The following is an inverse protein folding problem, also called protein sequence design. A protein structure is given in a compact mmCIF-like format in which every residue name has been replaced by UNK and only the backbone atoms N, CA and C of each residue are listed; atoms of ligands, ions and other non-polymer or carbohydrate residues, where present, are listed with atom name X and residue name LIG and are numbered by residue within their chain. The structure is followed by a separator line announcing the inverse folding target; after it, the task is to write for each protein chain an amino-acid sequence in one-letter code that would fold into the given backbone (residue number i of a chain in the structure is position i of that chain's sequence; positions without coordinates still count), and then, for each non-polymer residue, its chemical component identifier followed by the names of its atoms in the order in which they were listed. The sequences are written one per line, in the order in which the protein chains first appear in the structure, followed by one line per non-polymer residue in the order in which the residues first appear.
data_IF_337260246892
#
_entry.id   IF_337260246892
#
_cell.length_a   1.000
_cell.length_b   1.000
_cell.length_c   1.000
_cell.angle_alpha   90.00
_cell.angle_beta   90.00
_cell.angle_gamma   90.00
#
_symmetry.space_group_name_H-M   'P 1'
#
loop_
_entity.id
_entity.type
_entity.pdbx_description
1 polymer ?
#
# COMPACT_ATOMS: atom_id res chain seq x y z
N UNK A 1 1.32 25.51 -0.25
CA UNK A 1 0.98 24.25 0.56
C UNK A 1 1.42 23.73 1.75
N UNK A 2 1.22 24.11 2.51
CA UNK A 2 2.10 23.47 3.82
C UNK A 2 2.37 22.25 4.03
N UNK A 3 3.33 21.79 3.69
CA UNK A 3 3.79 20.51 4.09
C UNK A 3 4.06 20.31 5.52
N UNK A 4 2.74 20.34 6.21
CA UNK A 4 2.59 19.92 7.78
C UNK A 4 2.78 18.30 7.65
N UNK A 5 3.86 17.62 8.40
CA UNK A 5 4.33 16.43 8.24
C UNK A 5 5.69 15.85 8.75
N UNK A 6 6.54 16.61 9.33
CA UNK A 6 8.48 15.78 9.93
C UNK A 6 7.79 16.16 11.08
N UNK A 7 7.11 15.54 12.12
CA UNK A 7 7.10 15.65 13.69
C UNK A 7 8.05 14.79 13.65
N UNK A 8 9.21 15.95 14.19
CA UNK A 8 10.34 15.24 15.22
C UNK A 8 10.08 15.08 16.51
N UNK A 9 10.04 13.52 16.35
CA UNK A 9 9.86 12.79 17.92
C UNK A 9 10.87 13.46 19.21
N UNK A 10 10.33 14.29 19.25
CA UNK A 10 11.36 15.26 20.64
C UNK A 10 10.83 14.90 21.76
N UNK A 11 11.76 13.88 22.07
CA UNK A 11 12.21 12.33 23.31
C UNK A 11 13.02 11.59 22.87
N UNK A 12 13.75 11.39 22.19
CA UNK A 12 15.13 10.72 23.16
C UNK A 12 15.66 11.52 24.12
N UNK A 13 15.37 11.08 25.24
CA UNK A 13 15.56 11.68 26.52
C UNK A 13 16.84 10.70 26.60
N UNK A 14 18.14 11.63 26.32
CA UNK A 14 19.55 11.34 26.11
C UNK A 14 20.57 11.19 27.16
N UNK A 15 19.33 11.67 28.46
CA UNK A 15 19.78 11.97 29.99
C UNK A 15 19.56 10.14 30.86
N UNK A 16 18.93 9.14 29.95
CA UNK A 16 18.82 7.94 30.90
C UNK A 16 19.10 6.90 29.99
N UNK A 17 19.71 6.75 29.59
CA UNK A 17 20.70 5.72 29.04
C UNK A 17 22.20 5.82 29.02
N UNK A 18 22.55 5.73 30.42
CA UNK A 18 23.98 5.56 30.86
C UNK A 18 24.09 4.27 30.64
N UNK A 19 24.54 3.75 29.35
CA UNK A 19 24.93 2.55 29.10
C UNK A 19 26.06 2.60 28.37
N UNK A 20 27.40 2.38 28.74
CA UNK A 20 28.52 2.50 27.98
C UNK A 20 28.89 2.80 26.07
N UNK A 21 29.01 3.92 26.21
CA UNK A 21 29.63 4.41 24.93
C UNK A 21 31.14 3.45 24.15
N UNK A 22 30.17 2.48 23.20
CA UNK A 22 30.94 2.10 22.48
C UNK A 22 31.24 3.02 20.82
N UNK A 23 32.43 3.00 20.76
CA UNK A 23 33.70 4.21 19.62
C UNK A 23 32.72 3.92 18.13
N UNK A 24 31.72 2.90 18.08
CA UNK A 24 31.11 2.72 16.94
C UNK A 24 30.32 3.51 16.54
N UNK A 25 29.78 4.35 15.43
CA UNK A 25 28.83 5.76 15.10
C UNK A 25 27.47 4.58 15.00
N UNK A 26 26.05 5.17 15.96
CA UNK A 26 25.35 4.77 15.77
C UNK A 26 24.51 5.75 14.33
N UNK A 27 23.88 5.31 13.57
CA UNK A 27 22.82 5.70 12.18
C UNK A 27 21.44 5.56 12.65
N UNK A 28 20.49 6.16 12.76
CA UNK A 28 18.86 5.67 12.60
C UNK A 28 18.67 5.66 11.46
N UNK A 29 18.81 4.47 10.85
CA UNK A 29 17.99 4.11 9.42
C UNK A 29 16.70 3.56 9.40
N UNK A 30 16.37 2.89 10.43
CA UNK A 30 14.91 2.51 10.46
C UNK A 30 13.84 3.16 11.08
N UNK A 31 13.09 3.27 10.12
CA UNK A 31 11.70 4.30 10.02
C UNK A 31 10.36 3.93 10.37
N UNK A 32 9.38 4.20 11.11
CA UNK A 32 8.12 4.13 10.88
C UNK A 32 7.59 5.19 10.43
N UNK A 33 6.97 4.78 8.99
CA UNK A 33 5.99 6.12 8.62
C UNK A 33 4.71 5.62 8.60
N UNK A 34 3.95 6.66 9.20
CA UNK A 34 2.45 6.81 9.77
C UNK A 34 1.95 7.97 9.27
N UNK A 35 0.88 8.13 8.74
CA UNK A 35 0.15 9.31 8.49
C UNK A 35 -0.17 10.15 9.74
N UNK A 36 0.28 11.68 9.27
CA UNK A 36 0.07 12.92 10.27
C UNK A 36 -1.21 12.17 11.18
N UNK A 37 -2.14 12.27 10.76
CA UNK A 37 -4.00 12.15 11.28
C UNK A 37 -4.08 10.26 12.59
N UNK A 38 -2.62 9.78 12.58
CA UNK A 38 -1.69 8.50 13.24
C UNK A 38 -1.39 8.81 14.46
N UNK A 39 -0.41 9.44 14.63
CA UNK A 39 0.21 9.92 15.22
C UNK A 39 0.14 9.64 16.48
N UNK A 40 -1.05 10.38 16.92
CA UNK A 40 -1.89 9.59 18.41
C UNK A 40 -1.66 8.76 18.87
N UNK A 41 -2.06 7.51 17.97
CA UNK A 41 -2.12 6.22 17.90
C UNK A 41 -0.96 5.21 18.11
N UNK A 42 0.00 5.50 17.50
CA UNK A 42 1.11 5.19 18.26
C UNK A 42 1.92 5.39 19.50
N UNK A 43 1.55 4.43 20.45
CA UNK A 43 2.14 4.36 21.38
C UNK A 43 3.36 3.61 21.84
N UNK A 44 4.11 3.50 22.91
CA UNK A 44 5.80 2.47 23.66
C UNK A 44 6.57 2.75 22.30
N UNK A 45 6.62 3.32 21.94
CA UNK A 45 7.80 3.57 20.74
C UNK A 45 9.12 3.52 21.55
N UNK A 46 9.76 2.44 21.06
CA UNK A 46 10.74 1.72 22.12
C UNK A 46 11.81 1.39 20.75
N UNK A 47 13.53 1.85 20.81
CA UNK A 47 14.55 1.16 19.72
C UNK A 47 15.11 0.37 21.23
N UNK A 48 15.01 -1.01 20.30
CA UNK A 48 15.29 -2.36 21.76
C UNK A 48 16.84 -3.00 21.33
N UNK A 49 17.59 -2.89 22.34
CA UNK A 49 18.60 -3.38 21.77
C UNK A 49 19.35 -4.15 20.80
N UNK A 50 20.65 -4.39 20.14
CA UNK A 50 21.49 -4.99 19.57
C UNK A 50 21.00 -6.78 19.90
N UNK A 51 20.52 -7.47 19.04
CA UNK A 51 20.59 -8.90 19.05
C UNK A 51 21.93 -9.67 18.25
N UNK A 52 22.08 -10.92 18.56
CA UNK A 52 23.27 -11.20 17.52
C UNK A 52 22.99 -11.76 16.50
N UNK A 53 21.80 -11.39 16.10
CA UNK A 53 21.00 -12.09 14.61
C UNK A 53 21.09 -10.64 13.66
N UNK A 54 21.28 -9.67 14.10
CA UNK A 54 21.51 -8.30 12.98
C UNK A 54 21.99 -7.18 13.83
N UNK A 55 22.96 -6.43 12.81
CA UNK A 55 23.83 -5.00 12.94
C UNK A 55 22.14 -4.46 13.26
N UNK A 56 21.31 -4.52 12.70
CA UNK A 56 20.06 -3.31 13.03
C UNK A 56 19.64 -3.41 14.31
N UNK A 57 19.09 -2.19 15.32
CA UNK A 57 17.83 -2.80 16.08
C UNK A 57 16.86 -2.40 16.52
N UNK A 58 16.28 -4.09 17.01
CA UNK A 58 14.63 -4.03 16.56
C UNK A 58 14.09 -2.53 16.85
N UNK A 59 12.67 -2.25 16.38
CA UNK A 59 12.22 -1.09 16.38
C UNK A 59 11.02 -1.96 17.20
N UNK A 60 9.83 -1.27 18.56
CA UNK A 60 8.97 -1.52 19.15
C UNK A 60 7.83 -0.59 19.34
N UNK A 61 6.46 -0.78 19.06
CA UNK A 61 5.78 0.39 18.90
C UNK A 61 4.47 -0.81 19.16
N UNK A 62 3.24 -0.05 20.22
CA UNK A 62 1.61 -0.43 19.83
C UNK A 62 1.09 0.52 18.96
N UNK A 63 -0.30 0.23 18.27
CA UNK A 63 -0.48 0.77 17.52
C UNK A 63 -2.13 0.80 18.01
N UNK A 64 -2.67 1.90 18.69
CA UNK A 64 -4.19 1.95 19.33
C UNK A 64 -5.03 1.71 17.73
N UNK A 65 -5.68 0.76 16.99
CA UNK A 65 -6.99 0.63 16.57
C UNK A 65 -8.18 1.33 17.49
N UNK A 66 -8.42 2.22 17.32
CA UNK A 66 -10.41 2.58 17.80
C UNK A 66 -11.18 1.70 16.68
N UNK A 67 -11.58 0.99 17.08
CA UNK A 67 -13.12 0.91 15.86
C UNK A 67 -13.65 2.77 15.09
N UNK A 68 -12.84 2.79 13.86
CA UNK A 68 -13.55 3.99 13.02
C UNK A 68 -15.01 4.05 13.44
N UNK A 69 -14.77 5.61 14.05
CA UNK A 69 -16.16 6.17 13.54
C UNK A 69 -16.41 6.35 12.46
N UNK A 70 -17.23 6.36 11.65
CA UNK A 70 -17.19 6.21 10.16
C UNK A 70 -17.38 7.75 10.21
N UNK A 71 -16.38 8.44 10.25
CA UNK A 71 -17.10 9.89 10.18
C UNK A 71 -16.83 9.92 8.94
N UNK A 72 -17.95 10.56 8.19
CA UNK A 72 -18.29 10.99 6.79
C UNK A 72 -17.58 10.93 5.73
N UNK A 73 -18.45 10.40 4.64
CA UNK A 73 -18.08 9.69 3.20
C UNK A 73 -17.07 10.46 2.23
N UNK A 74 -16.16 11.70 2.86
CA UNK A 74 -15.45 12.52 1.60
C UNK A 74 -14.50 11.55 1.16
N UNK A 75 -14.31 10.98 -0.09
CA UNK A 75 -13.28 10.56 -1.36
C UNK A 75 -12.33 11.25 -0.65
N UNK A 76 -11.05 10.83 0.14
CA UNK A 76 -9.99 11.19 0.23
C UNK A 76 -9.16 10.87 -0.76
N UNK A 77 -8.62 12.39 -1.38
CA UNK A 77 -7.34 12.86 -2.06
C UNK A 77 -6.25 12.06 -2.13
N UNK A 78 -5.79 11.03 -2.69
CA UNK A 78 -4.44 10.36 -2.49
C UNK A 78 -3.49 10.61 -4.13
N UNK A 79 -2.35 11.51 -3.55
CA UNK A 79 -1.45 11.93 -4.11
C UNK A 79 -0.53 10.33 -4.66
N UNK A 80 0.00 9.77 -5.70
CA UNK A 80 0.89 8.63 -5.96
C UNK A 80 1.60 9.28 -7.11
N UNK A 81 2.67 8.67 -6.56
CA UNK A 81 3.59 8.58 -7.69
C UNK A 81 4.42 7.68 -7.99
N UNK A 82 4.04 6.67 -10.00
CA UNK A 82 4.38 5.74 -10.46
C UNK A 82 5.29 5.94 -11.11
N UNK A 83 6.81 5.08 -10.95
CA UNK A 83 7.92 5.66 -11.51
C UNK A 83 7.78 4.60 -12.74
N UNK A 84 8.16 5.78 -14.15
CA UNK A 84 7.88 5.35 -16.15
C UNK A 84 9.29 5.34 -16.32
N UNK A 85 9.76 4.36 -16.36
CA UNK A 85 11.14 4.47 -17.80
C UNK A 85 11.34 5.51 -18.89
N UNK A 86 10.20 5.37 -19.46
CA UNK A 86 10.19 6.39 -20.06
C UNK A 86 9.60 7.57 -20.77
N UNK A 87 9.08 8.12 -19.49
CA UNK A 87 9.31 9.52 -19.29
C UNK A 87 10.20 9.60 -18.18
N UNK A 88 11.92 9.31 -17.87
CA UNK A 88 12.77 9.41 -17.37
C UNK A 88 13.13 10.80 -17.62
N UNK A 89 13.63 11.18 -18.85
CA UNK A 89 14.14 12.14 -19.82
C UNK A 89 13.41 13.65 -19.27
N UNK A 90 12.26 13.18 -19.32
CA UNK A 90 11.59 14.50 -19.16
C UNK A 90 11.77 14.63 -17.30
N UNK A 91 11.56 14.02 -16.58
CA UNK A 91 11.76 14.06 -15.08
C UNK A 91 13.45 14.98 -15.27
N UNK A 92 14.71 14.16 -16.06
CA UNK A 92 15.66 14.88 -15.51
C UNK A 92 16.06 16.41 -16.30
N UNK A 93 14.94 16.48 -17.19
CA UNK A 93 15.34 17.80 -17.77
C UNK A 93 14.41 19.00 -17.00
N UNK A 94 13.46 18.57 -16.10
CA UNK A 94 12.71 19.55 -15.05
C UNK A 94 14.08 19.80 -14.35
N UNK A 95 14.88 18.21 -13.90
CA UNK A 95 15.74 18.54 -12.55
C UNK A 95 16.97 19.26 -12.55
N UNK A 96 17.57 18.91 -14.17
CA UNK A 96 18.65 20.14 -14.81
C UNK A 96 17.80 21.01 -14.79
N UNK A 97 16.47 22.01 -14.86
CA UNK A 97 16.21 23.56 -14.54
C UNK A 97 16.21 24.14 -13.67
N UNK A 98 16.63 23.19 -12.48
CA UNK A 98 16.44 23.16 -10.87
C UNK A 98 17.63 23.22 -10.68
N UNK A 99 18.98 22.86 -11.24
CA UNK A 99 20.25 22.87 -10.66
C UNK A 99 20.75 23.53 -9.87
N UNK A 100 20.67 24.96 -10.58
CA UNK A 100 21.60 25.73 -10.12
C UNK A 100 20.81 26.59 -8.77
N UNK A 101 19.27 26.54 -8.44
CA UNK A 101 19.13 26.87 -7.35
C UNK A 101 19.42 25.57 -6.10
N UNK A 102 19.33 24.29 -6.53
CA UNK A 102 20.03 23.20 -5.92
C UNK A 102 21.90 23.57 -5.68
N UNK A 103 22.47 24.01 -6.23
CA UNK A 103 23.74 24.05 -5.82
C UNK A 103 23.78 25.57 -5.27
N UNK A 104 23.44 26.69 -4.92
CA UNK A 104 23.08 27.59 -4.38
C UNK A 104 23.31 26.99 -3.20
N UNK A 105 21.53 26.09 -2.91
CA UNK A 105 21.33 25.85 -1.24
C UNK A 105 22.51 24.85 -0.74
N UNK A 106 23.12 23.86 -1.39
CA UNK A 106 24.17 23.45 -1.19
C UNK A 106 25.33 24.17 -0.90
N UNK A 107 26.06 25.16 -1.42
CA UNK A 107 27.10 26.27 -1.24
C UNK A 107 26.68 27.02 0.27
N UNK A 108 25.46 27.23 0.31
CA UNK A 108 25.01 28.57 1.33
C UNK A 108 25.20 27.63 2.90
N UNK A 109 25.41 26.68 2.75
CA UNK A 109 25.07 25.93 3.89
C UNK A 109 26.07 26.00 5.04
N UNK A 110 26.12 26.25 6.36
CA UNK A 110 26.96 27.11 7.79
C UNK A 110 26.81 26.26 8.83
N UNK A 111 25.99 25.98 8.93
CA UNK A 111 25.51 25.03 10.38
C UNK A 111 24.38 23.38 10.03
N UNK A 112 24.41 23.01 10.89
CA UNK A 112 23.66 21.78 10.93
C UNK A 112 21.99 21.85 11.12
N UNK A 113 21.50 23.19 11.12
CA UNK A 113 19.95 23.65 11.17
C UNK A 113 19.84 23.51 9.57
N UNK A 114 20.90 24.59 8.79
CA UNK A 114 20.69 24.85 7.88
C UNK A 114 20.42 23.60 6.77
N UNK A 115 21.07 21.92 7.13
CA UNK A 115 21.46 20.35 6.32
C UNK A 115 20.16 20.27 6.67
N UNK A 116 19.18 20.36 7.50
CA UNK A 116 17.92 19.82 7.36
C UNK A 116 16.89 20.77 6.87
N UNK A 117 17.12 22.55 6.52
CA UNK A 117 16.77 22.54 5.71
C UNK A 117 16.29 22.87 4.04
N UNK A 118 18.05 22.29 3.98
CA UNK A 118 18.41 22.25 2.70
C UNK A 118 17.89 20.68 2.04
N UNK A 119 17.55 19.49 2.90
CA UNK A 119 17.21 18.42 3.12
C UNK A 119 15.49 18.51 2.93
N UNK A 120 15.16 19.17 3.57
CA UNK A 120 13.49 19.44 2.94
C UNK A 120 13.17 20.31 1.85
N UNK A 121 13.95 21.18 1.46
CA UNK A 121 14.15 21.65 0.44
C UNK A 121 14.51 21.22 -0.70
N UNK A 122 15.30 20.50 -1.00
CA UNK A 122 16.12 19.15 -1.79
C UNK A 122 15.16 17.95 -2.50
N UNK A 123 13.98 17.91 -1.10
CA UNK A 123 12.99 16.98 -0.56
C UNK A 123 11.79 17.27 -1.13
N UNK A 124 11.48 18.53 -1.25
CA UNK A 124 10.34 19.03 -2.10
C UNK A 124 10.50 19.31 -3.80
N UNK A 125 11.51 19.41 -4.12
CA UNK A 125 12.06 19.72 -5.79
C UNK A 125 12.20 18.69 -6.08
N UNK A 126 12.53 17.39 -5.23
CA UNK A 126 12.60 16.22 -5.99
C UNK A 126 10.82 15.53 -6.21
N UNK A 127 10.34 15.60 -5.28
CA UNK A 127 8.82 15.16 -5.01
C UNK A 127 8.32 15.70 -5.67
N UNK A 128 8.05 17.45 -6.45
CA UNK A 128 7.18 18.08 -7.42
C UNK A 128 7.62 17.86 -8.22
N UNK A 129 8.47 17.90 -8.84
CA UNK A 129 9.27 17.50 -10.02
C UNK A 129 8.65 16.07 -10.37
N UNK A 130 8.93 14.94 -9.92
CA UNK A 130 8.68 13.56 -9.83
C UNK A 130 6.82 13.44 -9.74
N UNK A 131 6.37 14.03 -8.86
CA UNK A 131 4.46 14.32 -8.87
C UNK A 131 4.80 14.91 -10.30
N UNK A 132 4.81 15.94 -10.96
CA UNK A 132 4.95 16.22 -12.18
C UNK A 132 4.66 15.34 -12.83
N UNK A 133 5.67 14.60 -13.54
CA UNK A 133 6.06 13.63 -14.73
C UNK A 133 5.13 12.50 -14.62
N UNK A 134 5.51 12.08 -12.95
CA UNK A 134 4.65 10.51 -12.31
C UNK A 134 3.33 10.63 -11.81
N UNK A 135 2.84 11.56 -11.08
CA UNK A 135 1.91 11.88 -10.37
C UNK A 135 0.93 11.70 -10.86
N UNK A 136 0.02 10.89 -9.77
CA UNK A 136 -1.57 10.90 -10.41
C UNK A 136 -2.56 10.90 -8.92
N UNK A 137 -3.05 12.00 -9.08
CA UNK A 137 -4.19 12.46 -7.71
C UNK A 137 -4.84 11.05 -8.32
N UNK A 138 -5.57 10.30 -7.42
CA UNK A 138 -6.08 8.80 -7.03
C UNK A 138 -7.57 9.69 -6.20
N UNK A 139 -8.88 9.08 -6.24
CA UNK A 139 -9.63 9.27 -5.10
C UNK A 139 -9.75 8.33 -4.60
N UNK A 140 -9.03 7.65 -3.63
CA UNK A 140 -9.65 6.58 -2.57
C UNK A 140 -10.84 6.89 -2.03
N UNK A 141 -11.83 6.17 -2.49
CA UNK A 141 -12.67 5.47 -1.89
C UNK A 141 -12.70 4.60 -0.80
N UNK A 142 -12.79 5.27 0.47
CA UNK A 142 -12.65 4.20 1.79
C UNK A 142 -14.02 3.36 1.66
N UNK A 143 -14.58 2.64 0.64
CA UNK A 143 -14.96 1.67 0.56
C UNK A 143 -14.30 0.77 0.72
N UNK A 144 -14.15 0.40 2.15
CA UNK A 144 -13.49 -0.91 2.98
C UNK A 144 -14.21 -1.91 1.57
N UNK A 145 -13.55 -2.51 0.68
CA UNK A 145 -14.92 -3.49 -0.13
C UNK A 145 -15.66 -4.31 1.17
N UNK A 146 -16.14 -4.08 1.54
CA UNK A 146 -16.83 -5.15 2.59
C UNK A 146 -16.67 -7.06 1.82
N UNK A 147 -15.83 -7.26 2.30
CA UNK A 147 -15.48 -8.72 1.90
C UNK A 147 -16.62 -9.24 0.85
N UNK A 148 -16.58 -9.08 -0.30
CA UNK A 148 -18.26 -9.67 -0.84
C UNK A 148 -18.38 -10.83 -0.03
N UNK A 149 -19.29 -11.22 0.46
CA UNK A 149 -19.90 -12.87 1.02
C UNK A 149 -19.03 -13.44 0.85
N UNK A 150 -18.18 -14.74 0.93
CA UNK A 150 -17.20 -15.32 -0.07
C UNK A 150 -18.97 -16.49 -0.37
N UNK A 151 -18.91 -16.45 -1.73
CA UNK A 151 -20.33 -17.50 -2.07
C UNK A 151 -20.04 -18.67 -1.87
N UNK A 152 -21.09 -19.34 -0.85
CA UNK A 152 -20.39 -20.58 -0.47
C UNK A 152 -20.50 -21.30 -1.57
N UNK A 153 -21.04 -21.24 -2.47
CA UNK A 153 -21.30 -22.28 -3.81
C UNK A 153 -20.17 -22.17 -4.80
N UNK A 154 -19.23 -21.20 -4.62
CA UNK A 154 -18.40 -20.76 -5.42
C UNK A 154 -17.05 -21.44 -5.31
N UNK A 155 -16.09 -22.48 -5.64
CA UNK A 155 -15.36 -23.79 -5.26
C UNK A 155 -14.09 -23.39 -5.85
N UNK A 156 -12.97 -24.15 -5.61
CA UNK A 156 -11.52 -23.94 -6.53
C UNK A 156 -11.53 -23.87 -7.86
N UNK A 157 -12.79 -24.83 -8.33
CA UNK A 157 -12.87 -25.21 -10.06
C UNK A 157 -13.08 -23.99 -10.78
N UNK A 158 -14.27 -23.03 -9.95
CA UNK A 158 -14.47 -21.41 -10.35
C UNK A 158 -13.73 -20.72 -10.34
N UNK A 159 -12.73 -20.71 -9.14
CA UNK A 159 -11.23 -20.27 -9.23
C UNK A 159 -10.46 -19.91 -10.33
N UNK A 160 -9.94 -21.41 -10.34
CA UNK A 160 -9.63 -21.84 -11.84
C UNK A 160 -9.81 -21.31 -12.88
N UNK A 161 -11.15 -20.99 -13.02
CA UNK A 161 -11.83 -21.24 -14.83
C UNK A 161 -11.66 -19.62 -14.86
N UNK A 162 -12.15 -19.11 -13.71
CA UNK A 162 -12.28 -17.99 -13.66
C UNK A 162 -10.65 -16.87 -14.09
N UNK A 163 -9.97 -17.40 -13.22
CA UNK A 163 -8.27 -16.90 -13.86
C UNK A 163 -8.42 -17.18 -15.71
N UNK A 164 -8.61 -18.44 -16.06
CA UNK A 164 -8.47 -18.41 -17.02
C UNK A 164 -8.91 -17.59 -18.12
N UNK A 165 -10.45 -17.41 -18.13
CA UNK A 165 -11.09 -16.42 -18.38
C UNK A 165 -10.62 -15.24 -18.41
N UNK A 166 -10.14 -14.66 -17.15
CA UNK A 166 -9.46 -13.13 -17.42
C UNK A 166 -8.18 -12.91 -18.24
N UNK A 167 -7.30 -13.87 -17.61
CA UNK A 167 -6.23 -14.06 -18.82
C UNK A 167 -6.56 -14.04 -20.51
N UNK A 168 -7.48 -14.88 -20.53
CA UNK A 168 -8.26 -14.65 -22.29
C UNK A 168 -8.63 -13.33 -22.70
N UNK A 169 -9.35 -12.82 -21.80
CA UNK A 169 -10.12 -11.28 -22.10
C UNK A 169 -8.82 -10.34 -22.06
N UNK A 170 -8.18 -10.84 -21.18
CA UNK A 170 -6.79 -9.63 -21.09
C UNK A 170 -6.07 -9.47 -22.23
N UNK A 171 -5.79 -11.04 -23.06
CA UNK A 171 -5.32 -11.18 -23.98
C UNK A 171 -5.87 -10.75 -25.76
N UNK A 172 -7.61 -10.99 -26.07
CA UNK A 172 -8.38 -10.40 -26.88
C UNK A 172 -8.37 -8.76 -26.27
N UNK A 173 -8.62 -8.62 -25.34
CA UNK A 173 -8.29 -7.10 -24.90
C UNK A 173 -6.75 -6.07 -25.71
N UNK A 174 -5.75 -6.78 -26.07
CA UNK A 174 -4.28 -6.56 -26.36
C UNK A 174 -4.28 -7.14 -27.87
N UNK A 175 -4.60 -7.63 -28.00
CA UNK A 175 -4.85 -8.72 -29.31
C UNK A 175 -5.83 -8.78 -30.18
N UNK A 176 -6.60 -8.30 -30.28
CA UNK A 176 -8.20 -8.41 -30.75
C UNK A 176 -8.18 -9.20 -32.32
N UNK A 177 -7.76 -10.23 -31.99
CA UNK A 177 -7.65 -11.58 -33.62
C UNK A 177 -8.21 -12.64 -33.51
N UNK A 178 -9.18 -13.40 -34.32
CA UNK A 178 -9.90 -14.02 -34.95
C UNK A 178 -10.07 -15.49 -33.65
N UNK A 179 -8.17 -16.20 -33.74
CA UNK A 179 -7.92 -16.61 -32.40
C UNK A 179 -7.94 -16.63 -31.26
N UNK A 180 -7.91 -15.04 -30.68
CA UNK A 180 -8.06 -14.79 -29.50
C UNK A 180 -9.25 -14.63 -29.39
N UNK A 181 -10.54 -14.51 -29.88
CA UNK A 181 -11.61 -14.44 -29.84
C UNK A 181 -11.98 -15.33 -29.61
N UNK A 182 -11.67 -16.89 -30.45
CA UNK A 182 -11.70 -18.00 -30.04
C UNK A 182 -11.88 -18.47 -28.65
N UNK A 183 -10.49 -18.27 -28.41
CA UNK A 183 -9.89 -18.37 -26.67
C UNK A 183 -11.07 -18.11 -25.82
N UNK A 184 -10.89 -16.29 -25.86
CA UNK A 184 -11.59 -15.83 -25.44
C UNK A 184 -13.62 -16.31 -24.83
N UNK A 185 -14.05 -16.87 -25.80
CA UNK A 185 -15.36 -17.48 -26.09
C UNK A 185 -15.05 -18.69 -25.37
N UNK A 186 -13.64 -19.88 -25.43
CA UNK A 186 -13.89 -20.75 -25.22
C UNK A 186 -13.80 -20.61 -23.53
N UNK A 187 -13.10 -19.94 -23.05
CA UNK A 187 -12.74 -19.70 -21.69
C UNK A 187 -13.94 -18.83 -21.19
N UNK A 188 -14.78 -18.45 -21.64
CA UNK A 188 -15.94 -17.80 -21.25
C UNK A 188 -17.16 -18.56 -21.08
N UNK A 189 -17.14 -19.79 -21.85
CA UNK A 189 -18.01 -20.63 -21.60
C UNK A 189 -17.64 -21.47 -20.90
N UNK A 190 -16.65 -22.10 -20.64
CA UNK A 190 -15.58 -23.05 -19.15
C UNK A 190 -15.93 -22.52 -18.06
N UNK A 191 -15.98 -21.24 -17.85
CA UNK A 191 -15.97 -20.73 -16.47
C UNK A 191 -17.70 -20.39 -16.33
N UNK A 192 -18.50 -20.12 -17.25
CA UNK A 192 -20.09 -20.03 -16.87
C UNK A 192 -20.44 -21.47 -16.78
N UNK A 193 -19.98 -23.20 -17.22
CA UNK A 193 -19.93 -24.07 -16.84
C UNK A 193 -19.90 -24.42 -15.55
N UNK A 194 -18.32 -23.93 -15.27
CA UNK A 194 -18.01 -24.25 -13.67
C UNK A 194 -18.76 -23.74 -12.80
N UNK A 195 -19.48 -22.35 -12.45
CA UNK A 195 -20.45 -21.56 -12.20
C UNK A 195 -21.76 -22.70 -11.95
N UNK A 196 -22.47 -23.01 -13.28
CA UNK A 196 -23.56 -23.57 -13.45
C UNK A 196 -23.44 -24.56 -12.46
N UNK A 197 -22.25 -25.64 -13.00
CA UNK A 197 -21.98 -26.67 -11.77
C UNK A 197 -22.38 -26.59 -10.49
N UNK A 198 -21.45 -25.63 -10.06
CA UNK A 198 -21.15 -25.66 -8.79
C UNK A 198 -22.08 -24.56 -7.81
N UNK A 199 -22.88 -24.28 -8.51
CA UNK A 199 -24.67 -23.77 -8.62
C UNK A 199 -25.30 -24.52 -8.31
N UNK A 200 -25.89 -25.40 -8.96
CA UNK A 200 -26.05 -26.77 -8.81
C UNK A 200 -25.82 -27.88 -7.81
N UNK A 201 -24.96 -28.21 -7.38
CA UNK A 201 -23.76 -28.95 -6.50
C UNK A 201 -24.25 -28.30 -5.15
N UNK A 202 -24.55 -27.04 -5.03
CA UNK A 202 -24.43 -26.33 -3.89
C UNK A 202 -26.05 -26.28 -3.06
N UNK A 203 -26.69 -26.31 -4.42
CA UNK A 203 -28.33 -26.13 -4.06
C UNK A 203 -28.81 -28.03 -3.38
N UNK A 204 -27.88 -28.98 -4.18
CA UNK A 204 -28.41 -29.70 -3.63
C UNK A 204 -27.91 -30.51 -2.23
N UNK A 205 -26.84 -30.00 -2.29
CA UNK A 205 -26.05 -30.23 -0.60
C UNK A 205 -27.26 -29.55 -0.13
N UNK A 206 -27.09 -28.22 0.40
CA UNK A 206 -28.26 -27.34 1.07
C UNK A 206 -30.07 -28.26 1.12
N UNK A 207 -30.08 -28.57 0.07
CA UNK A 207 -31.37 -29.22 0.15
C UNK A 207 -31.34 -30.48 1.05
N UNK A 208 -30.33 -31.12 1.03
CA UNK A 208 -29.96 -32.24 2.12
C UNK A 208 -30.34 -32.01 2.92
N UNK A 209 -29.03 -31.01 3.39
CA UNK A 209 -28.76 -30.75 5.00
C UNK A 209 -30.20 -30.22 5.41
N UNK A 210 -31.16 -29.14 4.62
CA UNK A 210 -32.17 -28.83 5.42
C UNK A 210 -33.25 -29.96 5.45
N UNK A 211 -33.58 -30.61 4.81
CA UNK A 211 -34.20 -31.98 4.81
C UNK A 211 -33.86 -32.77 6.08
N UNK A 212 -32.15 -32.99 6.52
CA UNK A 212 -31.38 -33.52 7.24
C UNK A 212 -32.49 -32.68 8.99
N UNK A 213 -32.24 -31.35 8.60
CA UNK A 213 -32.57 -30.92 10.02
C UNK A 213 -33.73 -30.72 10.38
N UNK A 214 -34.78 -30.81 9.62
CA UNK A 214 -36.29 -30.81 9.78
C UNK A 214 -36.32 -32.83 10.12
N UNK A 215 -35.89 -33.46 9.90
CA UNK A 215 -35.79 -35.12 10.59
C UNK A 215 -35.24 -34.89 11.95
N UNK A 216 -34.54 -34.39 12.29
CA UNK A 216 -33.41 -34.54 13.40
C UNK A 216 -34.20 -33.52 14.83
N UNK A 217 -34.32 -32.11 13.73
CA UNK A 217 -35.21 -31.17 15.03
C UNK A 217 -36.46 -30.55 14.59
N UNK A 218 -37.69 -31.51 13.88
CA UNK A 218 -38.83 -30.78 13.66
C UNK A 218 -39.27 -29.86 14.71
N UNK A 219 -40.42 -28.43 14.13
CA UNK A 219 -40.36 -28.07 15.05
C UNK A 219 -41.84 -28.50 15.72
#
# INVERSE_FOLDING_TARGET
MEIDGFAKVLSVNRQQNIGVRSEGGQSVNDYVLVFPENYNRVADFNVLQFNAFSDHAPIFYELFLYPRLLTNNFPKKHNIIKWDSIKSHEYNQLLLQRNESLLMLVNNLSSADDVNDAVREISCVLYDNAFKVFGKTILVNNFTNLKRHNNEWFNANCALERRKFNSSRNLYQRHSTDATRQLYILARNSYNEAKRVARASFKLAKGLELCEIAKTNPR
#
